data_IF_239853359186
#
_entry.id   IF_239853359186
#
_cell.length_a   1.000
_cell.length_b   1.000
_cell.length_c   1.000
_cell.angle_alpha   90.00
_cell.angle_beta   90.00
_cell.angle_gamma   90.00
#
_symmetry.space_group_name_H-M   'P 1'
#
loop_
_entity.id
_entity.type
_entity.pdbx_description
1 polymer ?
#
# COMPACT_ATOMS: atom_id res chain seq x y z
N UNK A 1 -23.65 53.16 7.80
CA UNK A 1 -24.06 52.58 6.09
C UNK A 1 -22.83 52.24 4.92
N UNK A 2 -22.52 51.20 5.48
CA UNK A 2 -21.59 50.71 3.91
C UNK A 2 -22.28 51.19 2.52
N UNK A 3 -21.78 51.99 1.46
CA UNK A 3 -21.80 52.28 0.25
C UNK A 3 -22.06 51.25 -0.66
N UNK A 4 -23.08 50.82 -1.37
CA UNK A 4 -23.42 49.55 -1.90
C UNK A 4 -21.97 49.36 -3.00
N UNK A 5 -21.54 50.37 -3.55
CA UNK A 5 -20.68 50.31 -4.46
C UNK A 5 -19.48 49.66 -4.25
N UNK A 6 -19.19 49.61 -2.26
CA UNK A 6 -18.17 49.44 -2.04
C UNK A 6 -18.06 47.88 -1.90
N UNK A 7 -19.14 47.34 -1.19
CA UNK A 7 -19.08 45.58 -1.19
C UNK A 7 -19.42 44.95 -2.34
N UNK A 8 -19.80 45.70 -3.74
CA UNK A 8 -19.51 45.41 -5.05
C UNK A 8 -18.18 44.99 -5.37
N UNK A 9 -17.31 46.33 -4.97
CA UNK A 9 -15.86 46.61 -5.29
C UNK A 9 -15.49 45.05 -4.73
N UNK A 10 -15.61 44.68 -3.39
CA UNK A 10 -15.20 43.63 -2.70
C UNK A 10 -15.01 42.54 -3.36
N UNK A 11 -16.53 42.40 -3.88
CA UNK A 11 -17.24 40.88 -4.13
C UNK A 11 -16.43 41.03 -5.65
N UNK A 12 -15.90 41.44 -6.13
CA UNK A 12 -15.39 41.10 -7.73
C UNK A 12 -13.73 40.98 -7.08
N UNK A 13 -13.17 41.54 -6.30
CA UNK A 13 -11.70 41.36 -5.87
C UNK A 13 -12.09 40.04 -5.29
N UNK A 14 -12.80 39.60 -4.59
CA UNK A 14 -12.56 38.11 -4.15
C UNK A 14 -12.81 37.05 -5.18
N UNK A 15 -13.89 37.78 -6.13
CA UNK A 15 -14.24 36.51 -7.18
C UNK A 15 -13.08 36.17 -8.13
N UNK A 16 -12.05 37.56 -8.18
CA UNK A 16 -10.97 37.24 -8.92
C UNK A 16 -9.70 36.56 -8.95
N UNK A 17 -9.87 36.97 -7.04
CA UNK A 17 -8.53 36.05 -6.44
C UNK A 17 -8.95 34.68 -5.68
N UNK A 18 -9.83 34.00 -6.11
CA UNK A 18 -10.75 32.63 -5.87
C UNK A 18 -10.65 31.70 -7.55
N UNK A 19 -11.07 32.55 -8.81
CA UNK A 19 -10.76 32.35 -10.13
C UNK A 19 -9.27 32.04 -10.22
N UNK A 20 -8.35 32.65 -10.00
CA UNK A 20 -6.87 32.86 -10.15
C UNK A 20 -6.41 31.68 -9.68
N UNK A 21 -6.53 31.37 -8.36
CA UNK A 21 -6.26 30.38 -7.47
C UNK A 21 -6.51 28.87 -7.93
N UNK A 22 -7.95 28.81 -8.17
CA UNK A 22 -8.44 27.80 -8.30
C UNK A 22 -7.83 27.13 -10.20
N UNK A 23 -7.74 28.27 -11.07
CA UNK A 23 -6.43 27.97 -12.41
C UNK A 23 -5.35 27.07 -12.35
N UNK A 24 -4.38 27.61 -10.90
CA UNK A 24 -3.80 27.12 -10.65
C UNK A 24 -3.04 25.09 -10.20
N UNK A 25 -4.11 25.06 -9.55
CA UNK A 25 -4.59 24.03 -8.77
C UNK A 25 -4.73 22.63 -9.29
N UNK A 26 -5.91 23.17 -10.47
CA UNK A 26 -6.36 22.00 -11.28
C UNK A 26 -5.22 22.08 -12.47
N UNK A 27 -4.34 22.85 -13.42
CA UNK A 27 -2.95 22.44 -14.11
C UNK A 27 -1.98 21.27 -13.14
N UNK A 28 -1.80 21.95 -12.08
CA UNK A 28 -0.96 20.84 -11.19
C UNK A 28 -1.45 19.01 -10.94
N UNK A 29 -2.91 19.36 -10.50
CA UNK A 29 -3.08 17.70 -10.51
C UNK A 29 -3.47 17.35 -11.83
N UNK A 30 -3.91 17.85 -13.01
CA UNK A 30 -3.97 17.36 -14.22
C UNK A 30 -2.32 16.74 -14.66
N UNK A 31 -1.70 17.72 -14.33
CA UNK A 31 0.26 17.07 -15.26
C UNK A 31 0.23 15.66 -13.91
N UNK A 32 0.01 16.10 -12.96
CA UNK A 32 0.33 14.89 -11.81
C UNK A 32 -0.62 13.34 -12.61
N UNK A 33 -1.72 13.20 -12.94
CA UNK A 33 -2.34 13.07 -13.58
C UNK A 33 -1.99 12.09 -14.32
N UNK A 34 -1.19 12.98 -15.32
CA UNK A 34 -0.60 12.33 -16.36
C UNK A 34 0.07 11.56 -16.35
N UNK A 35 1.74 11.75 -15.67
CA UNK A 35 2.52 11.35 -15.19
C UNK A 35 2.48 10.09 -14.77
N UNK A 36 1.42 9.62 -13.79
CA UNK A 36 0.74 8.29 -13.23
C UNK A 36 0.06 7.80 -14.23
N UNK A 37 -0.34 8.09 -15.36
CA UNK A 37 -0.66 7.60 -17.11
C UNK A 37 0.34 6.85 -17.45
N UNK A 38 0.84 7.80 -18.06
CA UNK A 38 2.62 7.35 -18.55
C UNK A 38 3.47 6.13 -17.54
N UNK A 39 3.24 6.27 -16.54
CA UNK A 39 3.98 5.15 -15.61
C UNK A 39 3.29 3.92 -15.82
N UNK A 40 1.98 4.30 -15.70
CA UNK A 40 0.96 2.91 -15.92
C UNK A 40 1.18 2.27 -17.24
N UNK A 41 1.44 2.93 -18.11
CA UNK A 41 1.43 2.73 -19.34
C UNK A 41 2.98 1.80 -19.84
N UNK A 42 3.93 2.47 -19.29
CA UNK A 42 5.48 2.00 -19.37
C UNK A 42 5.31 0.66 -18.46
N UNK A 43 5.02 0.54 -17.21
CA UNK A 43 4.40 -0.78 -16.40
C UNK A 43 3.78 -2.13 -17.51
N UNK A 44 2.56 -1.58 -18.25
CA UNK A 44 2.18 -2.46 -19.20
C UNK A 44 3.06 -2.69 -19.92
N UNK A 45 3.80 -2.30 -20.63
CA UNK A 45 4.53 -2.54 -21.70
C UNK A 45 6.19 -3.05 -21.43
N UNK A 46 5.90 -3.02 -20.32
CA UNK A 46 7.18 -4.18 -19.57
C UNK A 46 6.67 -5.58 -19.46
N UNK A 47 5.53 -6.06 -19.30
CA UNK A 47 4.56 -7.23 -19.21
C UNK A 47 4.82 -7.78 -20.24
N UNK A 48 4.34 -7.11 -21.23
CA UNK A 48 4.60 -7.66 -22.94
C UNK A 48 5.76 -8.37 -23.39
N UNK A 49 6.61 -7.68 -23.26
CA UNK A 49 8.03 -8.18 -23.55
C UNK A 49 8.62 -8.93 -22.54
N UNK A 50 8.29 -9.42 -21.68
CA UNK A 50 8.40 -10.46 -20.82
C UNK A 50 8.01 -11.80 -21.20
N UNK A 51 6.92 -11.59 -21.35
CA UNK A 51 6.14 -12.98 -21.83
C UNK A 51 6.29 -13.29 -23.71
N UNK A 52 6.88 -12.30 -24.00
CA UNK A 52 7.60 -12.98 -25.82
C UNK A 52 8.67 -13.98 -25.89
N UNK A 53 9.79 -13.41 -24.34
CA UNK A 53 11.11 -13.74 -24.55
C UNK A 53 11.43 -15.21 -24.02
N UNK A 54 10.21 -16.03 -23.40
CA UNK A 54 9.85 -17.03 -23.17
C UNK A 54 10.04 -17.92 -24.25
N UNK A 55 10.19 -17.83 -25.73
CA UNK A 55 9.52 -18.37 -26.32
C UNK A 55 11.66 -18.92 -27.82
N UNK A 56 12.38 -18.23 -27.42
CA UNK A 56 13.34 -18.18 -28.19
C UNK A 56 14.54 -19.16 -27.50
N UNK A 57 14.31 -20.40 -27.55
CA UNK A 57 15.50 -21.43 -27.66
C UNK A 57 16.88 -21.19 -28.11
N UNK A 58 17.32 -19.77 -27.85
CA UNK A 58 18.57 -19.24 -28.28
C UNK A 58 20.00 -20.20 -27.48
N UNK A 59 20.65 -21.37 -28.15
CA UNK A 59 21.25 -21.65 -27.99
C UNK A 59 22.62 -20.44 -27.74
N UNK A 60 22.77 -20.36 -26.39
CA UNK A 60 24.31 -19.42 -26.40
C UNK A 60 25.03 -19.64 -25.42
N UNK A 61 26.37 -20.23 -25.85
CA UNK A 61 27.42 -20.51 -24.68
C UNK A 61 27.60 -19.93 -23.32
N UNK A 62 28.42 -20.56 -22.96
CA UNK A 62 28.80 -19.79 -21.11
C UNK A 62 29.49 -18.79 -21.24
N UNK A 63 29.05 -17.28 -21.56
CA UNK A 63 29.40 -16.55 -21.22
C UNK A 63 28.64 -15.80 -19.80
N UNK A 64 30.14 -15.76 -19.00
CA UNK A 64 29.74 -15.24 -17.58
C UNK A 64 28.61 -14.07 -17.03
N UNK A 65 28.18 -15.07 -16.87
CA UNK A 65 26.75 -13.79 -16.19
C UNK A 65 27.84 -13.02 -14.92
N UNK A 66 27.62 -11.50 -15.21
CA UNK A 66 28.27 -10.67 -14.73
C UNK A 66 26.71 -10.33 -13.59
N UNK A 67 27.18 -10.73 -12.47
CA UNK A 67 25.84 -10.65 -11.41
C UNK A 67 25.61 -8.98 -11.33
N UNK A 68 24.36 -8.66 -12.22
CA UNK A 68 23.73 -7.54 -12.38
C UNK A 68 23.27 -7.24 -10.91
N UNK A 69 23.76 -6.19 -9.93
CA UNK A 69 23.43 -5.68 -8.68
C UNK A 69 22.06 -5.66 -9.06
N UNK A 70 21.30 -6.65 -7.74
CA UNK A 70 20.16 -6.44 -8.16
C UNK A 70 19.58 -5.31 -7.57
N UNK A 71 18.35 -4.78 -8.27
CA UNK A 71 17.94 -3.55 -7.46
C UNK A 71 17.78 -3.74 -6.40
N UNK A 72 17.87 -2.47 -5.29
CA UNK A 72 17.69 -2.62 -4.13
C UNK A 72 16.13 -2.22 -4.02
N UNK A 73 15.27 -3.21 -3.20
CA UNK A 73 13.49 -3.60 -3.03
C UNK A 73 13.38 -2.01 -2.72
N UNK A 74 14.19 -1.79 -1.42
CA UNK A 74 13.96 -0.54 -0.75
C UNK A 74 14.04 0.72 -1.86
N UNK A 75 14.05 0.91 -2.52
CA UNK A 75 14.25 1.78 -3.91
C UNK A 75 13.04 1.66 -4.94
N UNK A 76 12.31 0.38 -4.91
CA UNK A 76 11.16 0.33 -5.72
C UNK A 76 10.44 1.57 -5.26
N UNK A 77 9.48 1.86 -6.59
CA UNK A 77 8.51 3.10 -6.22
C UNK A 77 7.61 2.78 -5.65
N UNK A 78 7.03 1.33 -5.33
CA UNK A 78 5.99 0.81 -4.27
C UNK A 78 6.53 0.27 -3.28
N UNK A 79 7.64 1.14 -2.63
CA UNK A 79 8.08 0.67 -1.40
C UNK A 79 8.32 2.11 -0.63
N UNK A 80 7.72 1.94 0.77
CA UNK A 80 6.84 1.11 1.63
C UNK A 80 5.29 1.02 1.33
N UNK A 81 4.82 0.59 -0.16
CA UNK A 81 3.32 1.02 -0.22
C UNK A 81 2.38 -0.10 0.48
N UNK A 82 3.07 -0.78 1.34
CA UNK A 82 2.24 -1.89 2.29
C UNK A 82 2.91 -2.42 3.43
N UNK A 83 2.33 -2.74 4.34
CA UNK A 83 3.61 -3.58 5.60
C UNK A 83 2.88 -5.31 5.23
N UNK A 84 3.73 -5.41 4.03
CA UNK A 84 3.96 -7.06 3.27
C UNK A 84 4.88 -7.44 4.03
N UNK A 85 5.58 -6.86 4.36
CA UNK A 85 7.26 -7.35 5.36
C UNK A 85 7.25 -6.64 6.18
N UNK A 86 6.23 -6.54 7.32
CA UNK A 86 6.26 -6.17 8.61
C UNK A 86 5.84 -7.72 9.29
N UNK A 87 6.99 -7.80 10.09
CA UNK A 87 7.13 -9.25 10.93
C UNK A 87 6.12 -9.55 11.36
N UNK A 88 4.94 -10.71 10.72
CA UNK A 88 4.21 -10.97 11.09
C UNK A 88 3.65 -11.10 12.34
N UNK A 89 2.46 -10.48 12.65
CA UNK A 89 2.25 -10.17 14.08
C UNK A 89 2.10 -11.54 14.85
N UNK A 90 3.02 -11.96 15.25
CA UNK A 90 3.12 -13.32 15.89
C UNK A 90 3.72 -13.06 17.06
N UNK A 91 2.66 -13.96 18.32
CA UNK A 91 2.95 -13.89 19.82
C UNK A 91 5.25 -14.36 19.47
N UNK A 92 5.33 -13.99 20.63
CA UNK A 92 6.96 -14.36 21.06
C UNK A 92 7.24 -15.77 21.13
N UNK A 93 8.18 -16.17 20.30
CA UNK A 93 8.34 -17.79 19.91
C UNK A 93 8.72 -18.42 21.60
N UNK A 94 9.36 -17.77 22.16
CA UNK A 94 9.42 -18.59 23.47
C UNK A 94 8.29 -19.01 24.02
N UNK A 95 7.22 -17.72 24.35
CA UNK A 95 5.83 -18.20 25.18
C UNK A 95 5.03 -18.55 24.24
N UNK A 96 4.78 -18.58 23.21
CA UNK A 96 4.07 -19.60 22.35
C UNK A 96 5.07 -21.15 22.33
N UNK A 97 5.66 -21.13 22.13
CA UNK A 97 5.87 -22.34 21.93
C UNK A 97 5.78 -23.14 23.79
N UNK A 98 5.75 -22.22 24.60
CA UNK A 98 5.64 -22.66 25.92
C UNK A 98 4.55 -22.80 26.18
N UNK A 99 3.32 -22.26 25.18
CA UNK A 99 1.47 -22.54 25.68
C UNK A 99 1.37 -21.72 26.39
N UNK A 100 2.00 -20.40 26.83
CA UNK A 100 1.79 -19.51 27.73
C UNK A 100 0.83 -18.43 27.58
N UNK A 101 0.73 -17.53 26.48
CA UNK A 101 -0.14 -17.22 25.66
C UNK A 101 -1.59 -17.74 25.97
N UNK A 102 -1.81 -18.66 25.09
CA UNK A 102 -3.10 -19.24 25.68
C UNK A 102 -3.66 -19.79 26.82
N UNK A 103 -2.60 -19.47 27.87
CA UNK A 103 -2.82 -20.02 29.46
C UNK A 103 -3.54 -18.39 29.72
N UNK A 104 -2.37 -17.37 29.47
CA UNK A 104 -2.54 -16.15 29.75
C UNK A 104 -4.38 -15.43 29.07
N UNK A 105 -4.43 -15.63 28.29
CA UNK A 105 -5.79 -15.27 27.37
C UNK A 105 -6.94 -15.74 28.37
N UNK A 106 -6.87 -17.39 28.48
CA UNK A 106 -8.18 -18.22 29.16
C UNK A 106 -8.07 -17.55 30.48
N UNK A 107 -7.11 -16.89 30.82
CA UNK A 107 -6.94 -16.27 32.37
C UNK A 107 -7.18 -14.86 32.70
N UNK A 108 -7.77 -14.53 31.00
CA UNK A 108 -8.19 -13.00 30.94
C UNK A 108 -7.34 -11.49 30.97
N UNK A 109 -6.05 -12.09 30.57
CA UNK A 109 -4.90 -11.28 31.10
C UNK A 109 -4.76 -10.30 29.95
N UNK A 110 -5.19 -10.20 28.94
CA UNK A 110 -5.50 -9.51 27.78
C UNK A 110 -6.52 -8.57 28.24
N UNK A 111 -7.31 -8.39 28.79
CA UNK A 111 -8.21 -7.40 28.76
C UNK A 111 -7.57 -6.48 30.23
N UNK A 112 -6.87 -7.03 31.38
CA UNK A 112 -6.15 -6.06 32.55
C UNK A 112 -5.25 -5.38 32.37
N UNK A 113 -5.37 -3.80 32.69
CA UNK A 113 -4.34 -3.38 32.20
C UNK A 113 -3.19 -3.13 33.31
N UNK A 114 -3.21 -3.83 34.23
CA UNK A 114 -1.58 -4.26 34.69
C UNK A 114 -0.61 -5.30 33.72
N UNK A 115 -1.32 -5.83 33.05
CA UNK A 115 -0.55 -6.91 32.01
C UNK A 115 -0.56 -6.58 30.51
N UNK A 116 -1.22 -5.52 30.19
CA UNK A 116 -1.46 -4.96 28.86
C UNK A 116 -0.22 -4.61 28.30
N UNK A 117 0.91 -4.16 28.90
CA UNK A 117 2.53 -4.25 28.42
C UNK A 117 2.83 -5.48 27.92
N UNK A 118 3.01 -6.78 29.03
CA UNK A 118 3.44 -7.95 28.49
C UNK A 118 2.31 -8.48 27.61
N UNK A 119 1.31 -8.21 27.42
CA UNK A 119 0.82 -9.27 26.27
C UNK A 119 1.18 -8.36 25.31
N UNK A 120 1.33 -7.15 25.14
CA UNK A 120 1.64 -6.62 24.20
C UNK A 120 3.03 -6.75 23.52
N UNK A 121 3.67 -7.15 24.44
CA UNK A 121 5.82 -7.61 24.04
C UNK A 121 5.60 -9.08 23.54
N UNK A 122 4.61 -9.61 24.25
CA UNK A 122 4.70 -11.58 23.81
C UNK A 122 3.50 -11.88 23.47
N UNK A 123 2.02 -11.55 23.16
CA UNK A 123 1.33 -12.29 23.21
C UNK A 123 0.16 -11.81 21.94
N UNK A 124 0.67 -10.68 21.52
CA UNK A 124 -0.04 -9.78 20.87
C UNK A 124 -0.85 -10.73 19.46
N UNK A 125 -0.79 -11.44 18.92
CA UNK A 125 -1.62 -11.99 17.76
C UNK A 125 -2.31 -12.82 19.17
N UNK A 126 -2.37 -13.74 20.25
CA UNK A 126 -2.90 -14.19 20.73
C UNK A 126 -4.22 -13.12 21.56
N UNK A 127 -3.70 -12.20 22.01
CA UNK A 127 -4.69 -10.92 22.62
C UNK A 127 -4.90 -10.14 21.75
N UNK A 128 -4.96 -10.48 20.22
CA UNK A 128 -5.43 -9.73 19.02
C UNK A 128 -5.10 -8.02 18.93
N UNK A 129 -4.25 -7.91 19.97
CA UNK A 129 -3.73 -6.52 19.98
C UNK A 129 -2.56 -6.03 18.57
N UNK A 130 -2.68 -7.02 17.35
CA UNK A 130 -2.02 -6.82 16.03
C UNK A 130 -2.79 -5.85 15.62
N UNK A 131 -2.39 -4.50 15.51
CA UNK A 131 -3.09 -3.41 14.30
C UNK A 131 -2.33 -3.59 13.22
N UNK A 132 -3.09 -4.05 11.95
CA UNK A 132 -2.27 -3.50 10.78
C UNK A 132 -2.00 -2.39 10.70
N UNK A 133 -0.36 -2.14 10.64
CA UNK A 133 -0.09 -0.77 10.31
C UNK A 133 -0.75 0.13 9.35
N UNK A 134 -1.57 1.00 9.29
CA UNK A 134 -1.73 2.21 8.70
C UNK A 134 -0.56 2.63 7.73
N UNK A 135 -1.08 2.93 6.29
CA UNK A 135 0.78 3.05 5.90
C UNK A 135 0.52 4.62 6.68
N UNK A 136 1.90 5.15 6.91
CA UNK A 136 1.97 6.16 8.20
C UNK A 136 1.47 7.55 7.28
N UNK A 137 1.94 7.81 6.18
CA UNK A 137 0.71 8.67 5.51
C UNK A 137 -0.96 8.90 5.89
N UNK A 138 -1.67 7.71 6.33
CA UNK A 138 -3.04 7.99 6.58
C UNK A 138 -3.53 7.58 7.91
N UNK A 139 -2.69 7.49 9.04
CA UNK A 139 -2.80 7.26 10.18
C UNK A 139 -3.52 8.58 10.75
N UNK A 140 -3.95 9.66 10.06
CA UNK A 140 -4.84 10.77 10.49
C UNK A 140 -5.85 10.86 9.53
N UNK A 141 -5.85 9.68 8.62
CA UNK A 141 -7.29 10.07 7.86
C UNK A 141 -8.52 9.09 8.27
N UNK A 142 -9.55 10.22 8.17
CA UNK A 142 -10.92 9.72 8.50
C UNK A 142 -11.37 8.95 8.25
N UNK A 143 -11.14 8.36 6.65
CA UNK A 143 -11.54 7.19 5.96
C UNK A 143 -10.71 6.13 5.64
N UNK A 144 -9.33 6.08 6.26
CA UNK A 144 -8.56 5.02 6.32
C UNK A 144 -7.57 5.33 4.73
N UNK A 145 -7.11 4.69 4.34
CA UNK A 145 -5.97 4.34 3.05
C UNK A 145 -6.79 3.73 2.00
N UNK A 146 -6.63 4.28 0.85
CA UNK A 146 -6.53 3.99 -0.68
C UNK A 146 -5.41 2.52 -0.72
N UNK A 147 -5.07 1.74 -1.59
CA UNK A 147 -4.35 0.68 -1.95
C UNK A 147 -3.33 1.18 -2.04
N UNK A 148 -3.41 2.47 -2.69
CA UNK A 148 -2.01 3.38 -3.19
C UNK A 148 -1.56 4.75 -2.33
N UNK A 149 -1.58 3.95 -1.09
CA UNK A 149 -1.51 4.73 0.70
C UNK A 149 -2.12 6.00 0.24
N UNK A 150 -3.32 6.78 -0.47
CA UNK A 150 -3.32 7.47 -0.90
C UNK A 150 -4.50 8.11 0.45
N UNK A 151 -4.74 9.02 0.97
CA UNK A 151 -5.89 9.01 2.12
C UNK A 151 -7.28 8.96 0.99
N UNK A 152 -8.15 8.05 1.24
CA UNK A 152 -9.57 7.93 1.09
C UNK A 152 -10.52 9.00 1.21
N UNK A 153 -10.84 9.57 0.21
CA UNK A 153 -11.69 11.01 0.25
C UNK A 153 -13.20 11.06 0.98
N UNK A 154 -13.96 9.92 0.87
CA UNK A 154 -15.06 9.13 1.37
C UNK A 154 -15.36 8.22 2.09
N UNK A 155 -16.02 7.78 2.38
CA UNK A 155 -16.74 6.10 3.02
C UNK A 155 -16.25 5.57 1.70
N UNK A 156 -15.73 3.98 1.98
CA UNK A 156 -15.74 3.10 1.72
C UNK A 156 -14.92 3.43 -0.06
N UNK A 157 -13.79 3.90 0.69
CA UNK A 157 -12.67 3.91 -0.78
C UNK A 157 -13.38 4.99 -1.72
N UNK A 158 -14.11 6.01 -1.50
CA UNK A 158 -14.60 7.10 -2.56
C UNK A 158 -12.90 8.31 -2.73
N UNK A 159 -12.75 8.08 -3.98
CA UNK A 159 -11.48 8.90 -4.40
C UNK A 159 -10.08 8.03 -4.27
N UNK A 160 -10.26 6.50 -4.42
CA UNK A 160 -9.59 5.37 -4.73
C UNK A 160 -9.47 4.59 -5.94
N UNK A 161 -8.08 4.18 -6.48
CA UNK A 161 -8.06 4.33 -7.79
C UNK A 161 -9.23 2.56 -7.51
N UNK A 162 -9.54 2.19 -9.07
CA UNK A 162 -9.25 0.80 -9.03
C UNK A 162 -8.47 -0.21 -8.65
N UNK A 163 -8.79 -1.21 -7.57
CA UNK A 163 -8.13 -1.95 -7.07
C UNK A 163 -7.35 -3.35 -8.35
N UNK A 164 -6.33 -3.61 -8.74
CA UNK A 164 -6.09 -4.46 -10.04
C UNK A 164 -4.95 -5.09 -9.67
N UNK A 165 -4.52 -6.25 -10.20
CA UNK A 165 -3.29 -7.11 -10.17
C UNK A 165 -2.06 -6.43 -11.51
N UNK A 166 -1.50 -6.17 -10.82
CA UNK A 166 0.04 -5.66 -12.26
C UNK A 166 0.07 -6.89 -13.03
N UNK A 167 0.06 -8.59 -13.13
CA UNK A 167 -0.16 -9.00 -13.44
C UNK A 167 -1.03 -10.23 -13.53
N UNK A 168 -2.56 -9.97 -14.50
CA UNK A 168 -3.17 -10.30 -14.76
C UNK A 168 -3.75 -11.92 -14.96
N UNK A 169 -3.00 -12.65 -15.72
CA UNK A 169 -2.76 -13.23 -15.77
C UNK A 169 -1.81 -14.49 -15.23
N UNK A 170 -0.47 -13.72 -14.72
CA UNK A 170 0.38 -15.08 -13.44
C UNK A 170 -0.39 -14.80 -12.27
N UNK A 171 -0.77 -13.59 -11.62
CA UNK A 171 -1.17 -13.96 -10.64
C UNK A 171 -2.36 -14.61 -9.93
N UNK A 172 -3.14 -14.98 -10.50
CA UNK A 172 -3.85 -16.19 -10.70
C UNK A 172 -3.58 -17.32 -10.43
N UNK A 173 -2.84 -18.06 -10.87
CA UNK A 173 -2.14 -18.98 -10.93
C UNK A 173 -1.21 -19.12 -9.91
N UNK A 174 -0.48 -17.97 -9.07
CA UNK A 174 0.52 -18.12 -8.01
C UNK A 174 -0.33 -18.06 -6.70
N UNK A 175 -1.47 -17.49 -6.57
CA UNK A 175 -2.53 -17.40 -5.65
C UNK A 175 -1.88 -18.17 -4.12
N UNK A 176 -1.56 -19.06 -4.16
CA UNK A 176 -1.15 -19.86 -2.91
C UNK A 176 0.20 -19.12 -2.69
N UNK A 177 0.59 -18.24 -3.13
CA UNK A 177 1.72 -17.73 -2.64
C UNK A 177 1.59 -16.23 -2.08
N UNK A 178 0.50 -16.09 -2.17
CA UNK A 178 -0.23 -14.89 -1.04
C UNK A 178 0.53 -15.10 0.30
N UNK A 179 0.53 -15.99 0.80
CA UNK A 179 0.13 -16.28 2.35
C UNK A 179 2.40 -17.04 2.86
N UNK A 180 3.12 -17.03 1.52
CA UNK A 180 4.28 -17.42 1.67
C UNK A 180 5.62 -16.33 2.41
N UNK A 181 5.84 -16.29 3.33
CA UNK A 181 6.95 -15.55 3.46
C UNK A 181 8.23 -15.64 2.58
N UNK A 182 8.12 -16.38 1.75
CA UNK A 182 9.57 -16.72 0.17
C UNK A 182 9.57 -15.42 -0.54
N UNK A 183 10.99 -15.34 -1.13
CA UNK A 183 10.56 -14.11 -1.97
C UNK A 183 9.79 -13.98 -2.91
N UNK A 184 9.13 -15.23 -3.65
CA UNK A 184 8.53 -14.61 -4.80
C UNK A 184 6.78 -14.91 -3.70
N UNK A 185 6.69 -15.56 -3.01
CA UNK A 185 5.57 -14.73 -2.19
C UNK A 185 5.73 -13.28 -1.45
N UNK A 186 6.54 -12.80 -1.74
CA UNK A 186 6.66 -11.07 -1.54
C UNK A 186 6.49 -10.60 -2.79
N UNK A 187 7.00 -11.18 -3.86
CA UNK A 187 6.78 -10.48 -5.15
C UNK A 187 4.79 -10.50 -5.34
N UNK A 188 4.27 -11.71 -5.40
CA UNK A 188 2.99 -11.85 -5.64
C UNK A 188 2.93 -11.08 -4.68
N UNK A 189 2.85 -10.42 -3.61
CA UNK A 189 1.94 -9.90 -2.58
C UNK A 189 1.96 -8.24 -2.82
N UNK A 190 3.29 -7.77 -3.41
CA UNK A 190 3.83 -6.50 -4.35
C UNK A 190 2.76 -6.17 -5.57
N UNK A 191 2.71 -7.29 -6.09
CA UNK A 191 2.15 -6.99 -7.45
C UNK A 191 0.30 -7.78 -7.67
N UNK A 192 0.38 -8.54 -6.77
CA UNK A 192 -1.15 -9.52 -7.49
C UNK A 192 -1.47 -8.91 -6.02
N UNK A 193 -2.66 -7.56 -5.93
CA UNK A 193 -3.25 -7.07 -4.96
C UNK A 193 -4.34 -7.84 -4.92
N UNK A 194 -5.56 -7.99 -5.88
CA UNK A 194 -6.52 -8.48 -5.85
C UNK A 194 -6.44 -9.54 -6.11
N UNK A 195 -5.74 -10.60 -6.37
CA UNK A 195 -5.72 -12.09 -6.59
C UNK A 195 -5.48 -12.34 -5.05
N UNK A 196 -4.11 -11.83 -3.88
CA UNK A 196 -3.64 -11.76 -2.88
C UNK A 196 -5.26 -10.70 -1.63
N UNK A 197 -5.99 -10.66 -2.16
CA UNK A 197 -7.29 -10.14 -1.32
C UNK A 197 -6.64 -8.36 -0.36
N UNK A 198 -5.68 -8.34 -1.20
CA UNK A 198 -5.13 -6.99 -0.31
C UNK A 198 -5.65 -5.47 -0.84
N UNK A 199 -6.48 -5.93 -1.94
CA UNK A 199 -7.55 -3.99 -2.08
C UNK A 199 -9.02 -4.20 -0.79
N UNK A 200 -8.00 -3.46 0.91
CA UNK A 200 -8.64 -3.40 1.95
C UNK A 200 -9.12 -1.89 1.28
N UNK A 201 -10.31 -2.10 1.02
CA UNK A 201 -10.64 -0.31 1.57
C UNK A 201 -11.06 -0.26 3.28
#
# INVERSE_FOLDING_TARGET
MANFKEIIGILFVVLYIVATSCGEITKEVTAKEKEREALLEAMMYISETQSHSLHTRVKRGAKRHHRRQRPNWKDHPLYPLYPIDFEACEDAPRESKAGLCAKWEKSGYCKKRKYKWMMKSFCKKTCLMCKARSPVYCEGSKFGCCWDNKAALGPNGEGCLPCFDVYQITCPQFKGYCDRHSRNGRFIRYHCFKTCGRCAM
#
